data_IF_073384870193
#
_entry.id   IF_073384870193
#
_cell.length_a   1.000
_cell.length_b   1.000
_cell.length_c   1.000
_cell.angle_alpha   90.00
_cell.angle_beta   90.00
_cell.angle_gamma   90.00
#
_symmetry.space_group_name_H-M   'P 1'
#
loop_
_entity.id
_entity.type
_entity.pdbx_description
1 polymer ?
#
# COMPACT_ATOMS: atom_id res chain seq x y z
N UNK A 1 -20.32 -40.60 -24.77
CA UNK A 1 -19.42 -40.53 -25.44
C UNK A 1 -19.11 -39.17 -23.87
N UNK A 2 -17.81 -39.03 -23.19
CA UNK A 2 -17.78 -38.38 -22.19
C UNK A 2 -17.66 -36.64 -22.76
N UNK A 3 -18.34 -35.93 -22.33
CA UNK A 3 -18.44 -34.63 -21.58
C UNK A 3 -17.08 -34.48 -20.84
N UNK A 4 -16.34 -33.95 -21.59
CA UNK A 4 -15.02 -33.17 -20.80
C UNK A 4 -15.40 -31.87 -20.13
N UNK A 5 -15.57 -32.16 -18.61
CA UNK A 5 -15.96 -31.20 -17.36
C UNK A 5 -14.73 -30.90 -17.68
N UNK A 6 -14.30 -29.80 -17.59
CA UNK A 6 -13.19 -28.64 -17.98
C UNK A 6 -13.25 -28.10 -16.31
N UNK A 7 -12.51 -28.83 -15.43
CA UNK A 7 -12.38 -28.54 -13.97
C UNK A 7 -11.32 -27.18 -13.88
N UNK A 8 -11.86 -25.91 -14.60
CA UNK A 8 -10.74 -25.11 -14.82
C UNK A 8 -11.06 -24.31 -12.82
N UNK A 9 -10.46 -23.83 -12.33
CA UNK A 9 -10.17 -22.69 -11.44
C UNK A 9 -10.80 -21.41 -11.70
N UNK A 10 -11.60 -20.68 -11.73
CA UNK A 10 -12.28 -19.69 -11.99
C UNK A 10 -12.29 -18.36 -10.87
N UNK A 11 -11.97 -17.90 -11.36
CA UNK A 11 -12.04 -16.13 -10.30
C UNK A 11 -13.91 -15.65 -10.10
N UNK A 12 -14.21 -16.05 -8.88
CA UNK A 12 -15.28 -14.67 -8.62
C UNK A 12 -15.29 -13.58 -9.26
N UNK A 13 -16.50 -12.89 -9.08
CA UNK A 13 -16.61 -11.62 -9.32
C UNK A 13 -15.97 -10.68 -8.70
N UNK A 14 -15.06 -9.80 -8.73
CA UNK A 14 -14.98 -8.77 -8.11
C UNK A 14 -15.74 -7.91 -6.82
N UNK A 15 -15.18 -8.08 -5.60
CA UNK A 15 -15.55 -7.48 -4.73
C UNK A 15 -15.62 -6.05 -4.56
N UNK A 16 -16.58 -5.38 -4.31
CA UNK A 16 -16.15 -3.81 -3.95
C UNK A 16 -15.20 -3.30 -3.81
N UNK A 17 -15.18 -2.20 -4.12
CA UNK A 17 -13.81 -0.77 -3.88
C UNK A 17 -13.74 -0.65 -2.76
N UNK A 18 -12.63 -0.52 -1.81
CA UNK A 18 -12.42 -0.34 -0.57
C UNK A 18 -12.63 1.58 -0.22
N UNK A 19 -13.02 1.94 0.68
CA UNK A 19 -12.58 3.39 0.74
C UNK A 19 -11.01 3.79 0.31
N UNK A 20 -11.18 4.95 -0.17
CA UNK A 20 -9.46 5.22 -0.52
C UNK A 20 -8.29 5.47 0.56
N UNK A 21 -7.24 5.14 0.68
CA UNK A 21 -6.76 5.68 1.70
C UNK A 21 -6.10 7.25 1.94
N UNK A 22 -6.37 7.65 1.14
CA UNK A 22 -6.36 9.00 1.42
C UNK A 22 -8.02 9.90 0.81
N UNK A 23 -8.23 11.19 1.69
CA UNK A 23 -9.14 11.94 1.13
C UNK A 23 -8.93 12.92 0.47
N UNK A 24 -8.12 13.40 -0.12
CA UNK A 24 -7.11 14.15 -1.63
C UNK A 24 -5.36 13.90 -1.78
N UNK A 25 -5.23 14.34 -2.47
CA UNK A 25 -3.75 14.38 -2.97
C UNK A 25 -3.62 12.93 -3.75
N UNK A 26 -4.29 12.36 -3.81
CA UNK A 26 -4.43 10.90 -4.45
C UNK A 26 -4.16 9.86 -3.31
N UNK A 27 -4.47 8.70 -3.48
CA UNK A 27 -4.69 7.84 -2.84
C UNK A 27 -4.82 6.43 -3.64
N UNK A 28 -4.74 4.85 -2.50
CA UNK A 28 -5.34 4.00 -3.04
C UNK A 28 -6.42 3.56 -2.89
N UNK A 29 -7.45 2.65 -3.75
CA UNK A 29 -8.56 1.77 -3.51
C UNK A 29 -7.95 0.50 -4.14
N UNK A 30 -8.70 -0.49 -3.41
CA UNK A 30 -8.68 -1.95 -3.56
C UNK A 30 -9.30 -2.47 -3.15
N UNK A 31 -9.77 -3.71 -4.52
CA UNK A 31 -10.81 -4.40 -4.69
C UNK A 31 -9.97 -6.39 -4.74
N UNK A 32 -10.70 -7.15 -4.18
CA UNK A 32 -10.70 -8.18 -4.19
C UNK A 32 -11.30 -8.93 -4.73
N UNK A 33 -10.86 -10.39 -5.48
CA UNK A 33 -11.70 -11.40 -5.89
C UNK A 33 -11.29 -12.64 -4.96
N UNK A 34 -11.91 -13.67 -4.94
CA UNK A 34 -11.81 -15.17 -4.86
C UNK A 34 -11.41 -16.42 -5.41
N UNK A 35 -10.24 -17.08 -5.87
CA UNK A 35 -10.28 -17.88 -6.69
C UNK A 35 -11.63 -19.25 -6.43
N UNK A 36 -12.24 -19.53 -7.01
CA UNK A 36 -13.05 -20.22 -6.84
C UNK A 36 -12.34 -21.70 -7.56
N UNK A 37 -11.92 -23.02 -6.18
CA UNK A 37 -11.20 -23.82 -6.60
C UNK A 37 -11.96 -25.27 -7.26
N UNK A 38 -12.44 -25.59 -8.09
CA UNK A 38 -13.17 -26.82 -8.70
C UNK A 38 -11.96 -27.94 -8.98
N UNK A 39 -10.88 -27.56 -9.00
CA UNK A 39 -9.99 -28.67 -8.73
C UNK A 39 -8.80 -28.35 -8.34
N UNK A 40 -8.23 -29.22 -6.97
CA UNK A 40 -6.62 -29.58 -6.52
C UNK A 40 -5.91 -29.21 -7.44
N UNK A 41 -5.91 -30.03 -8.44
CA UNK A 41 -4.80 -30.26 -9.89
C UNK A 41 -4.34 -29.52 -10.54
N UNK A 42 -5.79 -28.33 -10.56
CA UNK A 42 -5.71 -27.17 -11.70
C UNK A 42 -4.64 -26.27 -11.20
N UNK A 43 -4.10 -25.74 -9.80
CA UNK A 43 -3.07 -24.84 -9.40
C UNK A 43 -3.91 -23.40 -9.22
N UNK A 44 -3.36 -22.34 -8.43
CA UNK A 44 -4.16 -21.53 -8.65
C UNK A 44 -5.05 -20.22 -9.83
N UNK A 45 -5.82 -20.23 -9.84
CA UNK A 45 -6.44 -19.56 -10.56
C UNK A 45 -5.40 -18.50 -11.23
N UNK A 46 -5.17 -18.19 -12.88
CA UNK A 46 -4.22 -17.38 -13.51
C UNK A 46 -4.58 -15.92 -13.39
N UNK A 47 -3.71 -14.80 -12.77
CA UNK A 47 -4.16 -13.34 -12.65
C UNK A 47 -3.71 -13.20 -11.02
N UNK A 48 -4.06 -11.90 -10.87
CA UNK A 48 -3.93 -10.94 -9.44
C UNK A 48 -5.64 -11.18 -9.27
N UNK A 49 -5.23 -11.81 -7.36
CA UNK A 49 -6.23 -11.31 -6.46
C UNK A 49 -6.87 -10.27 -6.38
N UNK A 50 -6.20 -9.25 -6.56
CA UNK A 50 -5.99 -7.77 -5.98
C UNK A 50 -6.01 -6.94 -7.25
N UNK A 51 -6.55 -5.82 -6.98
CA UNK A 51 -6.84 -5.02 -8.13
C UNK A 51 -6.81 -3.54 -7.24
N UNK A 52 -5.92 -2.44 -7.92
CA UNK A 52 -5.74 -1.33 -6.98
C UNK A 52 -5.88 0.08 -8.51
N UNK A 53 -6.52 1.10 -7.73
CA UNK A 53 -7.05 2.25 -8.80
C UNK A 53 -6.66 3.69 -7.71
N UNK A 54 -5.95 4.46 -8.64
CA UNK A 54 -6.16 5.26 -7.85
C UNK A 54 -7.24 6.50 -7.73
N UNK A 55 -7.43 7.35 -6.55
CA UNK A 55 -9.08 8.06 -6.00
C UNK A 55 -8.31 9.05 -5.42
N UNK A 56 -9.30 9.91 -5.45
CA UNK A 56 -9.29 11.45 -4.26
C UNK A 56 -8.04 12.37 -4.89
N UNK A 57 -7.65 12.17 -5.87
CA UNK A 57 -6.79 13.25 -6.82
C UNK A 57 -6.56 14.74 -6.81
N UNK A 58 -7.90 15.00 -6.12
CA UNK A 58 -7.88 16.35 -5.71
C UNK A 58 -6.69 16.72 -5.07
N UNK A 59 -6.01 18.12 -5.27
CA UNK A 59 -5.29 18.64 -4.39
C UNK A 59 -6.01 18.53 -2.94
N UNK A 60 -4.87 18.35 -2.38
CA UNK A 60 -5.02 18.62 -0.52
C UNK A 60 -5.07 19.92 -0.15
N UNK A 61 -5.89 20.74 0.93
CA UNK A 61 -5.72 22.04 1.71
C UNK A 61 -4.33 22.19 2.31
N UNK A 62 -3.72 23.09 1.98
CA UNK A 62 -2.39 23.83 2.46
C UNK A 62 -2.05 23.39 3.79
N UNK A 63 -3.18 23.25 4.64
CA UNK A 63 -2.74 22.72 6.20
C UNK A 63 -2.69 21.15 6.21
N UNK A 64 -2.95 20.53 5.00
CA UNK A 64 -3.22 19.09 5.38
C UNK A 64 -1.68 18.66 5.14
N UNK A 65 -1.76 17.32 6.16
CA UNK A 65 -0.68 16.53 6.68
C UNK A 65 -0.07 15.35 5.49
N UNK A 66 1.25 15.55 4.98
CA UNK A 66 1.59 14.20 4.30
C UNK A 66 1.09 13.13 4.97
N UNK A 67 0.88 12.03 3.82
CA UNK A 67 0.23 10.62 4.09
C UNK A 67 1.56 9.82 4.77
N UNK A 68 2.64 9.80 4.58
CA UNK A 68 3.53 9.12 4.97
C UNK A 68 4.00 10.29 6.19
N UNK A 69 3.64 11.72 6.63
CA UNK A 69 4.21 12.36 7.84
C UNK A 69 3.48 10.92 8.58
N UNK A 70 2.20 11.18 8.66
CA UNK A 70 1.10 10.84 9.27
C UNK A 70 1.62 8.89 9.71
N UNK A 71 1.80 8.64 9.04
CA UNK A 71 2.68 6.76 9.20
C UNK A 71 3.93 6.76 10.35
N UNK A 72 4.90 8.08 10.08
CA UNK A 72 5.66 8.33 10.61
C UNK A 72 5.17 8.55 12.38
N UNK A 73 4.12 9.43 12.53
CA UNK A 73 3.79 10.25 13.50
C UNK A 73 3.00 9.18 14.24
N UNK A 74 2.58 8.09 13.89
CA UNK A 74 1.65 6.84 14.05
C UNK A 74 2.63 6.14 15.39
N UNK A 75 4.15 6.26 14.92
CA UNK A 75 4.71 5.68 15.72
C UNK A 75 5.14 6.79 16.77
N UNK A 76 4.92 7.78 17.49
CA UNK A 76 5.47 8.88 18.09
C UNK A 76 5.32 8.25 19.77
N UNK A 77 6.54 8.27 20.64
CA UNK A 77 6.47 7.79 22.36
C UNK A 77 5.92 6.50 21.96
N UNK A 78 5.75 5.52 20.72
CA UNK A 78 6.18 4.18 20.98
C UNK A 78 6.96 3.70 21.38
N UNK A 79 7.71 2.79 22.60
CA UNK A 79 9.03 1.89 22.79
C UNK A 79 9.58 1.26 21.47
N UNK A 80 10.44 1.63 21.12
CA UNK A 80 11.37 0.75 20.49
C UNK A 80 12.14 -0.42 21.21
N UNK A 81 12.39 -1.85 21.01
CA UNK A 81 12.68 -3.01 21.00
C UNK A 81 13.87 -2.56 22.16
N UNK A 82 14.62 -2.03 21.65
CA UNK A 82 15.75 -1.30 23.00
C UNK A 82 15.43 -0.53 24.27
N UNK A 83 14.04 -0.25 24.28
CA UNK A 83 13.00 0.78 25.57
C UNK A 83 12.94 2.19 25.61
N UNK A 84 13.36 2.41 24.48
CA UNK A 84 13.59 4.24 24.10
C UNK A 84 12.20 4.49 23.08
N UNK A 85 11.91 5.75 23.62
CA UNK A 85 10.44 5.85 22.48
C UNK A 85 11.17 7.33 22.07
N UNK A 86 10.43 7.46 20.71
CA UNK A 86 11.46 8.76 19.87
C UNK A 86 9.81 9.24 19.11
N UNK A 87 10.49 10.77 18.62
CA UNK A 87 9.40 11.39 17.69
C UNK A 87 9.62 11.08 16.48
N UNK A 88 8.57 10.64 15.84
CA UNK A 88 8.97 10.71 14.15
C UNK A 88 8.78 11.65 12.77
N UNK A 89 10.03 12.39 11.48
CA UNK A 89 9.11 12.57 11.18
C UNK A 89 9.59 11.47 9.09
N UNK A 90 9.14 12.40 8.42
CA UNK A 90 9.37 11.19 7.47
C UNK A 90 11.19 11.77 7.25
N UNK A 91 11.62 10.09 6.27
CA UNK A 91 12.89 10.57 6.02
C UNK A 91 12.58 9.85 4.44
N UNK A 92 13.53 10.69 3.57
CA UNK A 92 13.66 10.10 2.30
C UNK A 92 14.56 9.77 1.41
N UNK A 93 15.37 9.60 2.85
CA UNK A 93 17.13 8.84 2.50
C UNK A 93 17.37 7.11 2.07
N UNK A 94 16.07 6.64 1.78
CA UNK A 94 16.17 5.03 2.05
C UNK A 94 16.27 4.90 0.80
N UNK A 95 16.77 3.53 0.36
CA UNK A 95 17.08 2.84 -0.87
C UNK A 95 15.60 2.52 -1.19
N UNK A 96 14.95 2.30 -0.78
CA UNK A 96 13.33 1.34 -1.38
C UNK A 96 12.02 2.74 -1.02
N UNK A 97 11.74 3.60 -1.60
CA UNK A 97 10.66 4.76 -1.85
C UNK A 97 9.39 3.94 -1.19
N UNK A 98 8.78 2.61 -0.78
CA UNK A 98 8.07 2.16 -0.56
C UNK A 98 8.22 1.69 0.97
N UNK A 99 9.28 1.94 1.53
CA UNK A 99 9.50 1.77 3.14
C UNK A 99 9.31 2.87 3.64
N UNK A 100 8.95 2.52 5.06
CA UNK A 100 8.20 3.67 5.86
C UNK A 100 9.60 3.95 7.06
N UNK A 101 10.58 5.25 6.39
CA UNK A 101 11.93 5.11 6.97
C UNK A 101 11.22 6.50 7.57
N UNK A 102 12.06 6.56 9.08
CA UNK A 102 11.21 7.89 10.01
C UNK A 102 12.81 8.07 10.57
N UNK A 103 12.69 9.57 10.29
CA UNK A 103 13.90 10.27 11.03
C UNK A 103 13.47 10.44 12.79
N UNK A 104 14.57 10.30 13.91
CA UNK A 104 14.21 10.60 14.81
C UNK A 104 14.09 12.24 15.50
N UNK A 105 13.32 12.72 15.32
CA UNK A 105 13.53 14.05 15.60
C UNK A 105 14.52 14.50 16.87
N UNK A 106 15.34 15.40 16.49
CA UNK A 106 16.73 15.63 17.52
C UNK A 106 17.43 14.77 17.59
N UNK A 107 17.65 13.62 16.93
CA UNK A 107 18.74 12.61 16.65
C UNK A 107 19.43 12.43 14.89
N UNK A 108 20.34 11.82 15.02
CA UNK A 108 21.21 11.60 14.04
C UNK A 108 20.92 10.80 13.51
N UNK A 109 19.85 9.55 13.54
CA UNK A 109 19.25 7.96 13.25
C UNK A 109 18.14 8.24 12.45
N UNK A 110 17.83 7.29 11.62
CA UNK A 110 16.24 7.15 11.30
C UNK A 110 16.00 5.47 11.60
N UNK A 111 14.90 5.15 11.21
CA UNK A 111 14.47 3.92 12.06
C UNK A 111 13.15 3.38 10.48
N UNK A 112 13.27 2.15 10.03
CA UNK A 112 12.36 1.71 8.87
C UNK A 112 11.57 0.84 10.15
N UNK A 113 10.34 1.63 9.66
CA UNK A 113 8.71 1.06 10.55
C UNK A 113 7.94 -0.08 9.65
N UNK A 114 8.37 -0.87 8.29
CA UNK A 114 8.56 -1.74 7.46
C UNK A 114 7.68 -0.98 6.30
N UNK A 115 6.47 -1.54 5.54
CA UNK A 115 6.16 -0.89 4.30
C UNK A 115 5.37 0.28 5.02
N UNK A 116 5.54 1.40 3.81
CA UNK A 116 4.10 2.42 3.72
C UNK A 116 3.05 1.93 3.08
N UNK A 117 1.68 2.55 3.78
CA UNK A 117 0.72 1.97 3.59
C UNK A 117 0.30 2.41 1.83
N UNK A 118 -0.39 1.32 1.19
CA UNK A 118 -0.88 1.66 -0.04
C UNK A 118 -1.35 2.80 -0.28
N UNK A 119 -1.07 3.44 -1.99
CA UNK A 119 -1.54 4.78 -1.80
C UNK A 119 -0.61 5.83 -1.10
N UNK A 120 0.72 5.86 -0.70
CA UNK A 120 1.21 6.41 -0.32
C UNK A 120 2.43 7.22 -1.33
N UNK A 121 2.31 8.40 -1.67
CA UNK A 121 3.24 8.73 -2.99
C UNK A 121 4.58 7.98 -2.64
N UNK A 122 5.40 7.46 -3.96
CA UNK A 122 6.59 7.15 -3.88
C UNK A 122 7.82 8.26 -4.23
N UNK A 123 7.27 9.00 -5.43
CA UNK A 123 8.23 10.08 -5.54
C UNK A 123 7.18 11.61 -5.73
N UNK A 124 8.39 12.16 -5.91
CA UNK A 124 7.74 13.93 -5.99
C UNK A 124 6.87 13.70 -7.54
N UNK A 125 6.77 13.15 -8.15
CA UNK A 125 6.19 13.11 -9.49
C UNK A 125 4.51 12.82 -9.02
N UNK A 126 3.94 13.28 -9.58
CA UNK A 126 2.67 13.47 -9.57
C UNK A 126 1.85 12.05 -10.61
N UNK A 127 1.11 11.00 -9.90
CA UNK A 127 0.74 9.81 -10.13
C UNK A 127 1.18 8.60 -10.10
N UNK A 128 2.64 8.66 -8.99
CA UNK A 128 3.30 7.55 -8.25
C UNK A 128 2.76 7.02 -6.85
N UNK A 129 2.33 5.74 -6.62
CA UNK A 129 2.05 5.39 -5.60
C UNK A 129 2.46 4.05 -5.37
N UNK A 130 2.86 3.81 -3.63
CA UNK A 130 3.10 2.99 -3.29
C UNK A 130 2.07 1.78 -3.24
N UNK A 131 1.81 0.58 -3.92
CA UNK A 131 1.08 -0.51 -3.97
C UNK A 131 2.10 -1.98 -3.29
N UNK A 132 1.79 -2.35 -2.18
CA UNK A 132 1.79 -3.80 -2.07
C UNK A 132 3.73 -3.64 -1.94
N UNK A 133 4.07 -2.71 -1.68
CA UNK A 133 5.64 -2.09 -1.33
C UNK A 133 6.43 -2.00 -2.72
N UNK A 134 5.97 -1.66 -4.18
CA UNK A 134 6.08 -1.48 -5.13
C UNK A 134 5.72 -0.21 -5.22
N UNK A 135 6.82 0.73 -5.70
CA UNK A 135 6.02 2.04 -6.73
C UNK A 135 5.41 2.22 -7.59
N UNK A 136 4.19 1.95 -8.26
CA UNK A 136 3.78 2.67 -9.34
C UNK A 136 3.44 3.59 -9.97
N UNK A 137 3.78 3.49 -11.06
CA UNK A 137 2.63 4.80 -11.94
C UNK A 137 1.44 4.18 -12.50
N UNK A 138 0.39 4.95 -12.32
CA UNK A 138 -1.05 5.08 -12.53
C UNK A 138 -0.71 6.35 -14.16
N UNK A 139 -0.47 5.89 -15.66
CA UNK A 139 -1.00 7.04 -16.33
C UNK A 139 -2.21 6.96 -16.48
#
# INVERSE_FOLDING_TARGET
>A
MHSQIHFMNEWASWGGWSVCSCSCGGGASVRTRTCITRNLIGGPCPGDTRQYKICNTKECPADSMDFRELQCKAFNDRPLVSGSSYRWTTFHGGSDPCELSCLAIGHNFYYNFGRVLDGTPCQSDQGTVCVNGKCLVFL
#
